data_IF_758987855790
#
_entry.id   IF_758987855790
#
_cell.length_a   1.000
_cell.length_b   1.000
_cell.length_c   1.000
_cell.angle_alpha   90.00
_cell.angle_beta   90.00
_cell.angle_gamma   90.00
#
_symmetry.space_group_name_H-M   'P 1'
#
loop_
_entity.id
_entity.type
_entity.pdbx_description
1 polymer ?
#
# COMPACT_ATOMS: atom_id res chain seq x y z
N UNK A 1 -44.25 39.14 20.66
CA UNK A 1 -43.32 38.05 20.00
C UNK A 1 -42.48 38.63 18.83
N UNK A 2 -41.61 39.78 19.42
CA UNK A 2 -40.05 40.28 18.80
C UNK A 2 -39.28 40.25 19.41
N UNK A 3 -39.17 39.71 20.74
CA UNK A 3 -37.81 40.03 21.48
C UNK A 3 -37.57 38.26 21.83
N UNK A 4 -38.43 37.21 21.27
CA UNK A 4 -37.90 35.88 21.72
C UNK A 4 -37.19 35.30 20.47
N UNK A 5 -37.24 35.80 19.37
CA UNK A 5 -36.49 35.50 17.66
C UNK A 5 -35.06 35.69 18.08
N UNK A 6 -34.51 37.12 18.51
CA UNK A 6 -33.17 37.61 18.27
C UNK A 6 -32.10 36.99 19.07
N UNK A 7 -32.76 36.24 20.59
CA UNK A 7 -31.32 35.63 21.69
C UNK A 7 -31.20 34.48 21.05
N UNK A 8 -31.93 33.44 20.54
CA UNK A 8 -31.91 32.33 19.67
C UNK A 8 -30.83 32.35 18.27
N UNK A 9 -30.73 33.36 18.01
CA UNK A 9 -29.32 33.51 16.50
C UNK A 9 -28.33 34.06 16.99
N UNK A 10 -28.52 34.26 18.14
CA UNK A 10 -27.10 34.30 19.16
C UNK A 10 -26.70 33.67 20.23
N UNK A 11 -27.08 32.40 20.11
CA UNK A 11 -26.55 31.58 20.95
C UNK A 11 -26.34 29.96 19.68
N UNK A 12 -26.81 29.87 18.62
CA UNK A 12 -26.87 29.18 17.54
C UNK A 12 -25.08 29.35 16.55
N UNK A 13 -25.01 30.91 15.95
CA UNK A 13 -24.26 30.86 15.45
C UNK A 13 -22.41 30.37 15.84
N UNK A 14 -22.31 30.33 17.56
CA UNK A 14 -20.97 29.81 17.73
C UNK A 14 -20.49 29.02 18.06
N UNK A 15 -21.57 27.94 18.07
CA UNK A 15 -21.73 26.37 18.37
C UNK A 15 -20.86 25.44 17.25
N UNK A 16 -21.35 26.16 15.80
CA UNK A 16 -21.04 25.33 14.27
C UNK A 16 -19.58 25.64 14.43
N UNK A 17 -19.03 26.71 14.77
CA UNK A 17 -17.58 27.52 14.46
C UNK A 17 -16.16 26.34 15.62
N UNK A 18 -17.26 25.78 16.35
CA UNK A 18 -16.20 25.09 17.63
C UNK A 18 -16.09 23.96 17.39
N UNK A 19 -17.68 23.13 17.03
CA UNK A 19 -17.49 21.75 16.68
C UNK A 19 -16.18 21.26 15.04
N UNK A 20 -16.28 22.43 14.50
CA UNK A 20 -15.04 22.07 13.41
C UNK A 20 -13.45 22.12 13.83
N UNK A 21 -13.55 22.87 14.58
CA UNK A 21 -12.05 22.72 15.13
C UNK A 21 -11.65 21.87 16.37
N UNK A 22 -12.49 20.91 16.91
CA UNK A 22 -12.47 20.13 17.88
C UNK A 22 -12.28 18.73 16.68
N UNK A 23 -13.05 18.19 15.89
CA UNK A 23 -12.99 17.35 14.52
C UNK A 23 -11.05 17.74 14.00
N UNK A 24 -10.44 18.80 13.80
CA UNK A 24 -8.84 18.46 13.20
C UNK A 24 -8.35 18.62 14.21
N UNK A 25 -8.82 18.88 15.19
CA UNK A 25 -7.80 18.76 16.41
C UNK A 25 -7.81 17.48 17.30
N UNK A 26 -8.97 16.59 17.04
CA UNK A 26 -8.72 15.13 17.72
C UNK A 26 -8.10 14.24 16.58
N UNK A 27 -8.26 14.26 14.93
CA UNK A 27 -8.31 13.81 14.13
C UNK A 27 -6.69 13.98 13.81
N UNK A 28 -6.18 15.17 14.18
CA UNK A 28 -4.45 15.69 14.31
C UNK A 28 -3.67 14.81 14.83
N UNK A 29 -4.27 14.72 16.11
CA UNK A 29 -3.47 14.30 17.76
C UNK A 29 -3.66 12.33 17.25
N UNK A 30 -5.09 11.85 16.60
CA UNK A 30 -5.10 10.63 16.60
C UNK A 30 -3.70 10.32 15.32
N UNK A 31 -3.61 10.88 14.40
CA UNK A 31 -2.63 10.67 13.58
C UNK A 31 -1.31 10.83 13.79
N UNK A 32 -1.09 11.63 14.51
CA UNK A 32 0.22 11.80 15.39
C UNK A 32 0.55 10.68 16.22
N UNK A 33 -0.35 10.08 17.09
CA UNK A 33 -0.12 9.05 17.76
C UNK A 33 -0.15 7.90 16.90
N UNK A 34 -0.80 7.79 16.13
CA UNK A 34 -0.77 6.69 15.29
C UNK A 34 0.89 6.76 14.11
N UNK A 35 0.92 7.67 13.87
CA UNK A 35 2.63 7.92 13.40
C UNK A 35 3.76 7.92 13.97
N UNK A 36 3.52 7.84 15.48
CA UNK A 36 4.85 7.97 16.68
C UNK A 36 4.86 6.35 17.20
N UNK A 37 3.32 5.67 17.12
CA UNK A 37 2.94 4.28 17.71
C UNK A 37 3.90 3.49 16.83
N UNK A 38 3.59 3.49 15.43
CA UNK A 38 4.29 3.04 14.33
C UNK A 38 5.86 3.42 14.16
N UNK A 39 6.47 4.09 14.72
CA UNK A 39 7.84 5.10 14.48
C UNK A 39 8.16 4.11 15.60
N UNK A 40 7.30 3.53 16.67
CA UNK A 40 8.05 3.40 18.09
C UNK A 40 8.22 1.78 18.09
N UNK A 41 7.18 1.28 17.43
CA UNK A 41 7.17 -0.03 17.03
C UNK A 41 8.15 -0.60 15.98
N UNK A 42 8.56 0.10 14.96
CA UNK A 42 9.37 0.39 13.89
C UNK A 42 11.09 -0.29 14.33
N UNK A 43 11.31 0.37 16.01
CA UNK A 43 12.56 0.44 16.11
C UNK A 43 12.73 -0.62 17.56
N UNK A 44 12.02 -2.00 17.56
CA UNK A 44 11.77 -2.69 18.74
C UNK A 44 12.05 -4.50 17.91
N UNK A 45 12.78 -4.66 17.00
CA UNK A 45 14.09 -5.56 16.58
C UNK A 45 15.19 -5.33 16.85
N UNK A 46 15.27 -5.42 18.14
CA UNK A 46 16.71 -5.70 18.38
C UNK A 46 17.19 -7.38 18.70
N UNK A 47 18.25 -7.33 17.30
CA UNK A 47 19.41 -8.05 17.67
C UNK A 47 19.31 -9.65 18.35
N UNK A 48 18.60 -10.45 17.55
CA UNK A 48 18.71 -12.10 17.54
C UNK A 48 19.85 -12.42 16.80
N UNK A 49 21.18 -12.33 17.32
CA UNK A 49 22.71 -12.54 17.25
C UNK A 49 22.09 -14.07 16.32
N UNK A 50 22.28 -13.91 15.31
CA UNK A 50 22.37 -15.29 14.25
C UNK A 50 23.10 -15.29 13.05
N UNK A 51 24.89 -15.43 13.58
CA UNK A 51 25.35 -15.45 12.46
C UNK A 51 25.26 -16.44 11.24
N UNK A 52 25.76 -16.22 10.09
CA UNK A 52 25.97 -17.12 9.04
C UNK A 52 27.06 -16.97 8.61
N UNK A 53 26.88 -18.48 8.35
CA UNK A 53 28.50 -19.21 7.93
C UNK A 53 28.97 -18.47 6.09
N UNK A 54 29.93 -18.06 5.87
CA UNK A 54 30.46 -17.94 4.90
C UNK A 54 29.90 -19.02 4.11
N UNK A 55 29.56 -18.52 2.98
CA UNK A 55 29.41 -19.49 1.60
C UNK A 55 29.67 -19.23 0.16
N UNK A 56 30.39 -19.32 -0.71
CA UNK A 56 31.26 -18.54 -1.28
C UNK A 56 30.34 -18.46 -2.61
N UNK A 57 30.57 -17.06 -3.48
CA UNK A 57 30.20 -16.87 -4.76
C UNK A 57 29.65 -18.20 -5.27
N UNK A 58 28.16 -18.56 -6.10
CA UNK A 58 28.04 -18.53 -7.13
C UNK A 58 26.76 -18.13 -8.30
N UNK A 59 27.28 -17.70 -9.38
CA UNK A 59 26.46 -17.32 -10.17
C UNK A 59 25.31 -16.98 -10.34
N UNK A 60 24.53 -16.42 -11.42
CA UNK A 60 23.32 -16.25 -12.56
C UNK A 60 21.55 -16.21 -11.58
N UNK A 61 21.36 -15.24 -11.58
CA UNK A 61 20.70 -14.76 -13.07
C UNK A 61 20.84 -13.02 -12.98
N UNK A 62 21.16 -12.54 -14.18
CA UNK A 62 20.48 -11.33 -14.55
C UNK A 62 19.20 -11.58 -14.74
N UNK A 63 18.49 -11.33 -13.90
CA UNK A 63 16.85 -10.90 -14.59
C UNK A 63 16.44 -10.17 -15.62
N UNK A 64 17.02 -10.03 -17.08
CA UNK A 64 16.74 -9.88 -17.95
C UNK A 64 14.70 -9.37 -17.61
N UNK A 65 14.99 -7.90 -17.17
CA UNK A 65 13.41 -7.07 -17.11
C UNK A 65 12.83 -7.65 -18.36
N UNK A 66 12.01 -8.68 -18.42
CA UNK A 66 10.92 -8.60 -19.45
C UNK A 66 10.14 -7.46 -19.29
N UNK A 67 9.82 -6.39 -19.92
CA UNK A 67 8.95 -5.47 -20.30
C UNK A 67 8.00 -5.92 -20.87
N UNK A 68 7.06 -7.04 -20.17
CA UNK A 68 5.87 -7.00 -20.30
C UNK A 68 4.90 -6.42 -19.87
N UNK A 69 4.12 -6.12 -20.86
CA UNK A 69 3.43 -4.90 -21.27
C UNK A 69 2.50 -5.10 -20.22
N UNK A 70 2.41 -4.20 -19.06
CA UNK A 70 1.16 -3.90 -17.87
C UNK A 70 -0.55 -4.41 -18.65
N UNK A 71 -0.94 -5.06 -18.29
CA UNK A 71 -2.47 -5.22 -18.81
C UNK A 71 -3.44 -4.00 -17.92
N UNK A 72 -3.94 -3.38 -18.78
CA UNK A 72 -4.74 -2.18 -17.69
C UNK A 72 -5.54 -2.60 -17.02
N UNK A 73 -4.98 -1.42 -16.26
CA UNK A 73 -5.74 -1.85 -14.63
C UNK A 73 -7.78 -2.35 -14.91
N UNK A 74 -8.01 -3.12 -14.33
CA UNK A 74 -9.31 -3.18 -14.15
C UNK A 74 -10.21 -2.18 -13.89
N UNK A 75 -9.66 -1.32 -12.90
CA UNK A 75 -10.18 0.11 -12.52
C UNK A 75 -9.80 1.47 -13.03
N UNK A 76 -9.98 1.68 -13.76
CA UNK A 76 -9.61 3.02 -14.41
C UNK A 76 -9.01 4.16 -13.70
N UNK A 77 -8.92 4.53 -12.07
CA UNK A 77 -8.99 5.63 -11.24
C UNK A 77 -7.48 5.05 -10.98
N UNK A 78 -7.34 3.60 -10.91
CA UNK A 78 -5.63 3.55 -10.54
C UNK A 78 -5.01 3.37 -11.57
N UNK A 79 -5.50 3.18 -12.89
CA UNK A 79 -4.72 3.40 -14.03
C UNK A 79 -4.46 4.91 -14.44
N UNK A 80 -5.50 5.75 -14.04
CA UNK A 80 -4.89 7.57 -14.30
C UNK A 80 -4.13 7.59 -13.23
N UNK A 81 -4.22 7.38 -12.10
CA UNK A 81 -3.92 7.45 -10.82
C UNK A 81 -1.84 6.93 -11.03
N UNK A 82 -1.47 6.06 -11.56
CA UNK A 82 -0.25 6.00 -12.18
C UNK A 82 -0.10 6.51 -13.31
N UNK A 83 -0.71 6.67 -14.01
CA UNK A 83 -0.03 7.61 -15.26
C UNK A 83 -0.10 9.25 -14.70
N UNK A 84 -0.75 9.58 -13.89
CA UNK A 84 0.09 11.11 -13.35
C UNK A 84 1.02 11.20 -12.02
N UNK A 85 0.90 9.88 -11.37
CA UNK A 85 2.96 9.49 -10.95
C UNK A 85 4.10 9.46 -11.69
N UNK A 86 3.54 8.98 -13.16
CA UNK A 86 4.55 8.81 -13.95
C UNK A 86 4.81 10.36 -14.62
N UNK A 87 4.09 11.16 -14.53
CA UNK A 87 3.81 12.51 -15.33
C UNK A 87 4.30 13.62 -14.20
N UNK A 88 4.52 13.33 -12.85
CA UNK A 88 4.79 14.15 -11.42
C UNK A 88 6.26 14.20 -11.22
N UNK A 89 6.74 12.50 -11.54
CA UNK A 89 7.91 11.75 -11.02
C UNK A 89 8.49 10.85 -12.48
N UNK A 90 9.12 11.30 -13.41
CA UNK A 90 9.28 11.18 -14.26
C UNK A 90 10.67 10.56 -14.23
N UNK A 91 11.34 10.77 -13.43
CA UNK A 91 12.73 10.35 -12.70
C UNK A 91 12.58 9.33 -12.53
N UNK A 92 11.72 8.41 -12.03
CA UNK A 92 11.43 7.61 -11.04
C UNK A 92 10.46 6.64 -11.50
N UNK A 93 10.56 6.67 -13.11
CA UNK A 93 9.72 5.87 -13.98
C UNK A 93 9.78 4.59 -14.04
N UNK A 94 11.21 3.64 -13.52
CA UNK A 94 11.21 2.53 -13.42
C UNK A 94 10.97 2.05 -11.78
N UNK A 95 11.06 2.86 -10.77
CA UNK A 95 10.37 2.38 -10.07
C UNK A 95 8.92 2.24 -9.67
N UNK A 96 8.61 3.52 -10.55
CA UNK A 96 7.18 3.52 -10.09
C UNK A 96 6.42 2.09 -10.83
N UNK A 97 7.27 1.85 -12.11
CA UNK A 97 7.05 0.73 -12.64
C UNK A 97 7.06 -0.76 -12.10
N UNK A 98 8.12 -0.81 -10.93
CA UNK A 98 7.88 -2.19 -10.37
C UNK A 98 6.53 -2.23 -9.21
N UNK A 99 6.82 -0.52 -8.57
CA UNK A 99 5.57 -0.35 -7.76
C UNK A 99 4.02 -1.08 -8.38
N UNK A 100 3.86 -0.31 -9.40
CA UNK A 100 2.83 -0.78 -10.41
C UNK A 100 2.38 -2.10 -10.74
N UNK A 101 3.20 -2.79 -10.99
CA UNK A 101 3.40 -4.54 -11.12
C UNK A 101 3.00 -4.94 -10.07
N UNK A 102 3.60 -4.75 -8.82
CA UNK A 102 3.02 -5.80 -7.53
C UNK A 102 1.75 -5.19 -7.23
N UNK A 103 1.14 -3.74 -7.78
CA UNK A 103 -0.37 -3.26 -7.47
C UNK A 103 -0.84 -4.46 -8.01
N UNK A 104 -0.96 -4.37 -9.74
CA UNK A 104 -1.52 -4.85 -10.80
C UNK A 104 -1.93 -6.23 -10.48
N UNK A 105 -0.74 -6.63 -9.71
CA UNK A 105 -1.13 -8.38 -10.14
C UNK A 105 -1.72 -8.53 -8.77
N UNK A 106 -2.09 -8.30 -7.67
CA UNK A 106 -3.10 -7.69 -6.63
C UNK A 106 -4.60 -7.89 -7.00
N UNK A 107 -4.53 -6.60 -7.97
CA UNK A 107 -5.68 -6.28 -8.64
C UNK A 107 -6.27 -7.30 -9.40
N UNK A 108 -5.41 -8.04 -10.16
CA UNK A 108 -5.44 -9.14 -11.16
C UNK A 108 -6.04 -10.54 -10.31
N UNK A 109 -5.29 -10.87 -9.47
CA UNK A 109 -5.53 -11.60 -8.12
C UNK A 109 -7.38 -11.57 -7.61
N UNK A 110 -7.56 -10.57 -7.87
CA UNK A 110 -9.12 -10.46 -6.62
C UNK A 110 -9.98 -10.57 -7.55
N UNK A 111 -9.49 -10.54 -8.61
CA UNK A 111 -11.01 -10.94 -10.10
C UNK A 111 -11.27 -11.71 -10.67
N UNK A 112 -10.42 -12.94 -10.11
CA UNK A 112 -10.27 -15.02 -9.77
C UNK A 112 -11.81 -15.31 -8.80
N UNK A 113 -12.12 -16.35 -9.44
CA UNK A 113 -13.40 -16.84 -9.04
C UNK A 113 -13.51 -17.32 -7.46
N UNK A 114 -11.50 -17.84 -7.02
CA UNK A 114 -11.39 -18.51 -5.86
C UNK A 114 -10.75 -17.62 -5.28
N UNK A 115 -10.80 -16.55 -4.66
CA UNK A 115 -10.20 -15.28 -4.32
C UNK A 115 -9.81 -16.30 -2.77
N UNK A 116 -8.95 -15.51 -1.88
CA UNK A 116 -8.73 -15.28 -0.65
C UNK A 116 -9.53 -14.29 -0.10
N UNK A 117 -9.64 -13.90 1.27
CA UNK A 117 -10.30 -12.47 1.48
C UNK A 117 -9.32 -11.46 1.86
N UNK A 118 -8.48 -12.18 2.47
CA UNK A 118 -7.00 -11.04 2.31
C UNK A 118 -6.55 -10.22 0.74
N UNK A 119 -6.46 -10.65 0.12
CA UNK A 119 -6.23 -10.23 -1.38
C UNK A 119 -7.28 -9.38 -2.00
N UNK A 120 -8.59 -9.84 -1.24
CA UNK A 120 -9.46 -8.77 -1.78
C UNK A 120 -9.24 -7.52 -1.07
N UNK A 121 -8.81 -7.85 0.45
CA UNK A 121 -8.58 -6.32 1.15
C UNK A 121 -7.66 -5.75 0.99
N UNK A 122 -6.79 -6.50 0.49
CA UNK A 122 -5.22 -5.94 -0.26
C UNK A 122 -5.91 -4.67 -1.12
N UNK A 123 -6.48 -5.82 -2.34
CA UNK A 123 -7.14 -4.85 -3.53
C UNK A 123 -7.97 -4.01 -3.40
N UNK A 124 -9.14 -3.82 -2.38
CA UNK A 124 -9.42 -2.50 -2.16
C UNK A 124 -8.82 -1.12 -1.28
N UNK A 125 -7.48 -1.70 -0.54
CA UNK A 125 -6.62 -0.96 0.12
C UNK A 125 -5.78 -0.17 -1.32
N UNK A 126 -5.23 -0.87 -2.09
CA UNK A 126 -4.69 -0.44 -3.59
C UNK A 126 -5.51 0.49 -4.24
N UNK A 127 -6.39 0.16 -4.92
CA UNK A 127 -7.74 0.83 -4.94
C UNK A 127 -8.27 2.31 -4.57
N UNK A 128 -8.44 2.43 -3.48
CA UNK A 128 -7.97 3.90 -2.50
C UNK A 128 -7.61 4.20 -2.23
N UNK A 129 -6.21 4.37 -2.25
CA UNK A 129 -5.35 4.43 -1.31
C UNK A 129 -4.35 5.09 -2.42
N UNK A 130 -4.02 4.18 -3.76
CA UNK A 130 -3.08 4.98 -4.83
C UNK A 130 -3.58 5.72 -5.52
N UNK A 131 -4.92 5.98 -5.93
CA UNK A 131 -5.33 7.26 -6.42
C UNK A 131 -5.07 8.42 -4.91
N UNK A 132 -5.82 8.35 -3.84
CA UNK A 132 -5.89 8.71 -3.09
C UNK A 132 -4.23 9.73 -2.82
N UNK A 133 -3.38 9.14 -2.49
CA UNK A 133 -1.78 9.22 -2.78
C UNK A 133 -1.32 10.02 -3.68
N UNK A 134 -1.66 10.30 -5.15
CA UNK A 134 -1.38 10.78 -5.69
C UNK A 134 -2.17 12.06 -6.25
N UNK A 135 -3.29 12.12 -6.14
CA UNK A 135 -4.10 13.17 -5.70
C UNK A 135 -3.86 14.45 -4.60
N UNK A 136 -3.45 13.70 -3.30
CA UNK A 136 -2.42 14.52 -2.65
C UNK A 136 -1.53 14.85 -2.92
N UNK A 137 -0.12 14.39 -3.70
CA UNK A 137 1.05 14.81 -3.74
C UNK A 137 1.08 15.47 -5.25
N UNK A 138 -0.19 15.58 -6.18
CA UNK A 138 -0.36 16.45 -7.21
C UNK A 138 -0.73 17.58 -6.35
N UNK A 139 -1.63 18.06 -5.81
CA UNK A 139 -2.15 18.93 -5.30
C UNK A 139 -0.97 20.46 -4.28
N UNK A 140 0.12 19.09 -3.49
CA UNK A 140 0.80 19.72 -2.90
C UNK A 140 2.05 20.51 -3.72
N UNK A 141 1.91 19.57 -5.19
CA UNK A 141 3.34 19.89 -6.22
C UNK A 141 2.36 20.92 -6.76
N UNK A 142 1.29 21.33 -6.94
CA UNK A 142 0.45 22.41 -7.92
C UNK A 142 1.17 23.46 -6.53
N UNK A 143 1.13 23.56 -5.35
CA UNK A 143 1.46 24.74 -4.45
C UNK A 143 3.05 24.77 -4.13
N UNK A 144 3.59 24.46 -4.29
CA UNK A 144 4.97 24.30 -4.20
C UNK A 144 5.61 25.29 -5.17
N UNK A 145 6.29 26.26 -4.75
CA UNK A 145 7.31 27.38 -5.36
C UNK A 145 8.37 27.15 -6.14
N UNK A 146 8.96 26.23 -5.48
CA UNK A 146 10.54 25.86 -6.02
C UNK A 146 10.53 24.86 -6.60
N UNK A 147 11.74 24.78 -7.23
CA UNK A 147 11.90 23.26 -7.88
C UNK A 147 12.55 22.28 -7.22
N UNK A 148 13.13 22.71 -6.16
CA UNK A 148 13.67 21.76 -5.61
C UNK A 148 12.36 20.89 -4.15
N UNK A 149 11.25 21.68 -4.10
CA UNK A 149 10.68 21.10 -3.13
C UNK A 149 9.11 20.05 -3.91
N UNK A 150 9.36 20.54 -5.25
CA UNK A 150 8.47 19.69 -6.05
C UNK A 150 9.45 18.66 -6.28
N UNK A 151 10.80 18.39 -6.21
CA UNK A 151 11.71 16.90 -6.26
C UNK A 151 11.49 16.71 -5.21
N UNK A 152 11.18 17.32 -3.90
CA UNK A 152 11.35 16.40 -2.12
C UNK A 152 9.86 15.38 -2.53
N UNK A 153 9.19 16.24 -2.53
CA UNK A 153 7.24 15.81 -2.99
C UNK A 153 7.28 14.88 -3.86
N UNK A 154 8.14 14.51 -4.96
CA UNK A 154 8.17 13.63 -5.92
C UNK A 154 8.57 12.12 -5.75
N UNK A 155 10.14 12.64 -4.51
CA UNK A 155 10.82 11.45 -4.28
C UNK A 155 9.57 10.59 -2.88
N UNK A 156 8.86 11.59 -2.19
CA UNK A 156 7.84 10.97 -1.03
C UNK A 156 7.12 10.51 -1.75
N UNK A 157 6.58 10.99 -2.54
CA UNK A 157 5.33 10.17 -3.21
C UNK A 157 5.62 8.64 -4.00
N UNK A 158 6.70 8.63 -4.33
CA UNK A 158 7.20 7.44 -4.83
C UNK A 158 7.82 6.35 -4.14
N UNK A 159 7.69 6.95 -2.39
CA UNK A 159 8.26 5.99 -1.47
C UNK A 159 7.21 5.43 -0.77
N UNK A 160 6.01 6.19 -1.11
CA UNK A 160 5.07 6.23 -0.35
C UNK A 160 4.57 4.97 -1.33
N UNK A 161 4.03 5.16 -2.68
CA UNK A 161 3.82 3.76 -3.91
C UNK A 161 4.76 2.89 -3.52
N UNK A 162 6.00 2.40 -3.39
CA UNK A 162 6.69 1.33 -3.24
C UNK A 162 6.01 0.67 -1.72
N UNK A 163 6.09 1.67 -1.03
CA UNK A 163 5.12 1.38 0.13
C UNK A 163 4.03 0.20 -0.06
N UNK A 164 2.90 0.77 -0.44
CA UNK A 164 1.88 0.28 -0.50
C UNK A 164 2.19 -0.93 -1.80
N UNK A 165 2.80 -1.13 -2.80
CA UNK A 165 3.79 -2.27 -3.62
C UNK A 165 4.41 -3.32 -2.63
N UNK A 166 5.18 -2.83 -1.91
CA UNK A 166 5.93 -3.51 -0.67
C UNK A 166 4.47 -4.30 0.08
N UNK A 167 3.56 -4.00 0.59
CA UNK A 167 2.39 -4.55 1.24
C UNK A 167 1.84 -5.54 -0.02
N UNK A 168 1.32 -5.07 -1.51
CA UNK A 168 0.85 -6.35 -2.36
C UNK A 168 1.91 -7.13 -2.51
N UNK A 169 3.36 -6.93 -2.90
CA UNK A 169 3.71 -8.19 -2.30
C UNK A 169 4.19 -9.17 -2.28
N UNK A 170 3.69 -8.63 -0.25
CA UNK A 170 4.01 -9.60 0.47
C UNK A 170 2.79 -10.25 1.21
N UNK A 171 1.64 -10.04 0.66
CA UNK A 171 -0.02 -10.60 0.00
C UNK A 171 0.16 -11.69 -0.96
N UNK A 172 1.39 -11.35 -1.87
CA UNK A 172 1.28 -12.29 -2.99
C UNK A 172 2.07 -13.26 -2.95
N UNK A 173 3.28 -12.90 -1.67
CA UNK A 173 4.37 -13.99 -1.20
C UNK A 173 3.83 -15.30 -0.11
N UNK A 174 2.88 -14.15 0.71
CA UNK A 174 2.05 -14.74 1.62
C UNK A 174 1.00 -16.00 0.90
N UNK A 175 -0.02 -15.65 -0.20
CA UNK A 175 -0.48 -16.31 -0.97
C UNK A 175 -0.07 -17.44 -1.44
N UNK A 176 1.09 -17.67 -2.00
CA UNK A 176 2.21 -18.54 -2.47
C UNK A 176 2.54 -19.26 -1.74
N UNK A 177 2.87 -19.13 -0.53
CA UNK A 177 3.36 -20.09 0.40
C UNK A 177 2.12 -21.08 0.73
N UNK A 178 1.07 -20.31 1.21
CA UNK A 178 0.10 -21.04 1.62
C UNK A 178 -0.57 -22.14 1.00
N UNK A 179 -0.46 -21.87 -0.71
CA UNK A 179 -0.33 -22.92 -1.59
C UNK A 179 0.22 -23.86 -1.56
N UNK A 180 1.50 -23.41 -1.47
CA UNK A 180 2.78 -24.28 -1.31
C UNK A 180 2.74 -25.64 -0.43
N UNK A 181 2.13 -24.68 0.90
CA UNK A 181 2.24 -25.03 2.15
C UNK A 181 0.66 -26.58 2.03
N UNK A 182 -0.09 -26.00 1.45
CA UNK A 182 -1.68 -26.82 1.31
C UNK A 182 -1.19 -28.48 0.00
N UNK A 183 -0.15 -27.64 -1.26
CA UNK A 183 0.32 -29.09 -1.56
C UNK A 183 1.16 -30.03 -1.30
N UNK A 184 2.04 -29.64 0.22
CA UNK A 184 2.68 -30.20 0.48
C UNK A 184 2.03 -31.49 1.60
N UNK A 185 1.09 -30.93 1.69
CA UNK A 185 0.14 -31.82 3.48
C UNK A 185 -0.69 -32.99 2.08
N UNK A 186 -0.80 -32.18 1.03
CA UNK A 186 -1.67 -33.57 -0.29
C UNK A 186 -0.79 -34.69 -0.73
N UNK A 187 0.93 -34.19 -0.61
CA UNK A 187 1.38 -34.68 -1.22
C UNK A 187 2.62 -35.84 0.27
N UNK A 188 1.77 -35.24 0.98
CA UNK A 188 2.45 -35.97 2.51
C UNK A 188 1.57 -37.32 2.67
N UNK A 189 0.33 -36.70 2.86
CA UNK A 189 -1.00 -37.66 2.83
C UNK A 189 -1.11 -39.34 1.69
N UNK A 190 -0.57 -38.89 0.49
CA UNK A 190 -0.73 -39.72 -0.44
C UNK A 190 0.68 -40.16 -0.62
N UNK A 191 1.96 -39.84 -0.06
CA UNK A 191 2.85 -40.98 0.53
C UNK A 191 2.55 -42.16 1.83
N UNK A 192 1.83 -41.42 2.62
CA UNK A 192 1.67 -42.17 4.03
C UNK A 192 0.57 -43.46 3.75
N UNK A 193 -0.77 -42.99 2.74
CA UNK A 193 -1.37 -43.80 2.36
C UNK A 193 -0.98 -45.33 1.02
N UNK A 194 0.10 -44.95 0.55
CA UNK A 194 0.92 -45.80 -0.57
C UNK A 194 1.95 -46.20 0.09
N UNK A 195 2.40 -45.63 1.17
CA UNK A 195 3.27 -46.74 2.03
C UNK A 195 2.66 -47.47 2.82
N UNK A 196 1.78 -47.66 3.37
CA UNK A 196 0.84 -48.34 3.80
C UNK A 196 0.06 -49.50 3.51
N UNK A 197 -0.15 -49.06 1.83
CA UNK A 197 -0.32 -50.31 1.13
C UNK A 197 0.06 -51.01 0.76
N UNK A 198 1.84 -50.75 1.11
CA UNK A 198 2.54 -51.68 0.13
C UNK A 198 3.18 -52.82 1.15
N UNK A 199 2.42 -52.59 2.58
CA UNK A 199 3.25 -54.02 3.77
C UNK A 199 1.74 -54.63 4.14
#
# INVERSE_FOLDING_TARGET
MAVLAGLIAFFVLPISLVGEWFGIAVSGVAILVFVLSHRKFGRREGFADRQPPAVEEEQAISSAVVEDPIEPEADPRVAEAWKIAGELAPEYAKRLSLARRSCSRVLELATEDAVEWSVVDCSTFISRTVPEAVSTAAALMKDAAAPLERRCLADELVVDLERIAQRAQEEIDSRRLQLRNSWNIVRTHIANRTSRDAL
#
